data_IF_456453195203
#
_entry.id   IF_456453195203
#
_cell.length_a   1.000
_cell.length_b   1.000
_cell.length_c   1.000
_cell.angle_alpha   90.00
_cell.angle_beta   90.00
_cell.angle_gamma   90.00
#
_symmetry.space_group_name_H-M   'P 1'
#
loop_
_entity.id
_entity.type
_entity.pdbx_description
1 polymer ?
#
# COMPACT_ATOMS: atom_id res chain seq x y z
N UNK A 1 -22.21 -6.31 -39.83
CA UNK A 1 -22.91 -6.70 -38.65
C UNK A 1 -21.34 -6.74 -37.66
N UNK A 2 -21.29 -5.23 -37.23
CA UNK A 2 -20.38 -5.27 -36.06
C UNK A 2 -20.54 -5.67 -34.86
N UNK A 3 -19.67 -6.47 -34.00
CA UNK A 3 -19.31 -6.59 -32.76
C UNK A 3 -19.18 -5.32 -32.01
N UNK A 4 -19.96 -4.79 -31.04
CA UNK A 4 -19.08 -3.56 -29.97
C UNK A 4 -17.69 -3.92 -29.55
N UNK A 5 -16.69 -3.28 -29.89
CA UNK A 5 -15.64 -3.00 -29.12
C UNK A 5 -16.38 -3.20 -27.17
N UNK A 6 -15.59 -4.08 -26.64
CA UNK A 6 -15.65 -4.35 -25.00
C UNK A 6 -15.47 -2.82 -25.14
N UNK A 7 -15.92 -1.84 -24.34
CA UNK A 7 -15.02 -0.75 -23.87
C UNK A 7 -14.53 -1.29 -22.72
N UNK A 8 -13.04 -0.75 -22.51
CA UNK A 8 -12.43 -0.75 -21.50
C UNK A 8 -12.50 0.25 -20.73
N UNK A 9 -13.72 0.75 -20.12
CA UNK A 9 -14.02 1.73 -19.41
C UNK A 9 -13.35 1.05 -17.99
N UNK A 10 -12.92 1.43 -17.52
CA UNK A 10 -12.07 1.80 -16.26
C UNK A 10 -13.25 2.37 -15.32
N UNK A 11 -13.46 1.96 -14.23
CA UNK A 11 -14.86 2.03 -14.16
C UNK A 11 -14.72 3.22 -12.66
N UNK A 12 -13.32 3.58 -12.49
CA UNK A 12 -12.97 4.91 -12.00
C UNK A 12 -11.25 5.07 -11.08
N UNK A 13 -11.29 5.77 -10.39
CA UNK A 13 -9.70 5.85 -10.06
C UNK A 13 -10.53 5.72 -8.71
N UNK A 14 -9.39 4.95 -7.79
CA UNK A 14 -9.47 4.61 -6.03
C UNK A 14 -8.05 5.79 -5.88
N UNK A 15 -8.55 6.99 -4.76
CA UNK A 15 -7.64 7.59 -4.54
C UNK A 15 -7.14 7.09 -3.05
N UNK A 16 -6.06 7.15 -2.52
CA UNK A 16 -5.79 6.88 -1.35
C UNK A 16 -4.55 7.57 -0.70
N UNK A 17 -4.67 8.07 0.76
CA UNK A 17 -3.98 8.92 1.29
C UNK A 17 -3.23 8.04 2.54
N UNK A 18 -1.74 7.44 2.34
CA UNK A 18 -1.45 7.57 3.68
C UNK A 18 -0.97 8.39 4.56
N UNK A 19 -2.15 8.69 5.79
CA UNK A 19 -1.58 9.66 6.57
C UNK A 19 -0.82 9.28 7.49
N UNK A 20 -0.44 8.23 8.29
CA UNK A 20 0.58 7.90 9.63
C UNK A 20 0.46 6.66 9.86
N UNK A 21 1.29 6.04 10.53
CA UNK A 21 1.48 4.90 11.46
C UNK A 21 1.45 5.02 12.88
N UNK A 22 0.63 4.68 13.82
CA UNK A 22 0.89 4.73 15.56
C UNK A 22 1.54 3.70 16.06
N UNK A 23 1.99 3.65 17.11
CA UNK A 23 2.49 2.72 18.05
C UNK A 23 2.95 1.48 17.13
N UNK A 24 3.99 1.72 15.94
CA UNK A 24 4.93 0.73 14.86
C UNK A 24 5.46 -0.12 16.40
N UNK A 25 5.42 -1.59 16.42
CA UNK A 25 6.06 -2.52 16.93
C UNK A 25 7.31 -2.27 16.68
N UNK A 26 8.80 -2.31 17.31
CA UNK A 26 10.04 -2.47 17.03
C UNK A 26 10.42 -3.95 16.74
N UNK A 27 10.44 -4.13 15.76
CA UNK A 27 10.97 -5.30 15.14
C UNK A 27 12.89 -5.46 14.69
N UNK A 28 13.53 -4.77 14.48
CA UNK A 28 14.69 -4.16 14.16
C UNK A 28 15.57 -4.63 15.21
N UNK A 29 17.09 -5.02 14.88
CA UNK A 29 17.66 -5.17 16.19
C UNK A 29 18.40 -3.60 16.88
N UNK A 30 18.84 -2.62 16.27
CA UNK A 30 18.91 -1.33 16.65
C UNK A 30 17.75 -0.08 16.28
N UNK A 31 18.03 0.89 17.76
CA UNK A 31 16.56 1.61 17.36
C UNK A 31 15.56 1.81 17.15
N UNK A 32 14.18 2.03 17.00
CA UNK A 32 12.99 2.13 16.63
C UNK A 32 13.08 1.72 15.09
N UNK A 33 11.81 1.30 14.98
CA UNK A 33 11.78 0.54 13.49
C UNK A 33 11.66 1.86 12.41
N UNK A 34 11.98 1.61 11.20
CA UNK A 34 11.82 2.20 10.05
C UNK A 34 10.92 1.97 9.00
N UNK A 35 9.45 2.47 9.36
CA UNK A 35 8.37 1.79 9.31
C UNK A 35 8.52 2.35 7.37
N UNK A 36 7.08 1.43 6.65
CA UNK A 36 7.07 2.07 5.30
C UNK A 36 5.76 1.28 4.77
N UNK A 37 5.19 1.70 4.35
CA UNK A 37 3.50 0.80 3.61
C UNK A 37 3.62 0.36 2.25
N UNK A 38 3.26 -0.85 2.03
CA UNK A 38 3.44 -1.06 0.90
C UNK A 38 1.67 -1.20 0.19
N UNK A 39 1.12 -0.72 -0.88
CA UNK A 39 -0.43 -0.50 -1.27
C UNK A 39 -0.16 -1.34 -2.44
N UNK A 40 -1.14 -2.34 -2.56
CA UNK A 40 -1.85 -3.01 -4.09
C UNK A 40 -3.47 -3.07 -4.24
N UNK A 41 -3.40 -2.96 -5.31
CA UNK A 41 -4.91 -2.92 -5.58
C UNK A 41 -5.02 -3.34 -7.33
N UNK A 42 -5.25 -4.84 -7.56
CA UNK A 42 -5.50 -5.43 -9.04
C UNK A 42 -3.98 -5.50 -9.34
N UNK A 43 -3.84 -5.29 -10.49
CA UNK A 43 -2.32 -5.04 -11.04
C UNK A 43 -1.37 -4.03 -10.82
N UNK A 44 -1.89 -3.26 -9.78
CA UNK A 44 -0.87 -2.42 -9.23
C UNK A 44 -0.72 -2.19 -7.90
N UNK A 45 0.85 -1.74 -7.48
CA UNK A 45 1.03 -1.83 -6.42
C UNK A 45 2.02 -0.21 -6.31
N UNK A 46 2.13 0.25 -5.17
CA UNK A 46 2.95 1.27 -4.38
C UNK A 46 3.25 1.56 -3.36
N UNK A 47 4.10 2.09 -2.75
CA UNK A 47 5.18 2.48 -1.11
C UNK A 47 4.99 3.71 -1.39
N UNK A 48 5.27 3.89 0.46
CA UNK A 48 5.58 5.64 1.17
C UNK A 48 7.00 5.24 0.74
N UNK A 49 7.50 6.47 1.13
CA UNK A 49 8.75 6.56 1.89
C UNK A 49 8.91 5.97 2.82
N UNK A 50 10.48 5.62 3.49
CA UNK A 50 10.80 4.95 4.65
C UNK A 50 10.96 6.46 5.70
N UNK A 51 10.57 5.91 6.82
CA UNK A 51 10.46 6.95 8.17
C UNK A 51 11.47 6.23 8.79
N UNK A 52 12.77 6.96 9.04
CA UNK A 52 13.80 6.03 10.37
C UNK A 52 13.55 5.95 11.21
N UNK A 53 13.80 5.71 12.45
CA UNK A 53 13.78 5.53 13.75
C UNK A 53 12.67 6.29 14.48
N UNK A 54 11.49 5.75 13.82
CA UNK A 54 10.19 6.09 14.28
C UNK A 54 8.94 5.12 14.44
N UNK A 55 8.61 5.33 15.14
CA UNK A 55 7.11 4.41 15.69
C UNK A 55 5.78 4.86 15.35
N UNK A 56 5.98 5.97 15.06
CA UNK A 56 4.50 7.14 14.80
C UNK A 56 5.08 7.92 13.32
N UNK A 57 5.23 7.09 12.31
CA UNK A 57 5.72 8.00 11.13
C UNK A 57 4.17 9.05 10.41
N UNK A 58 4.74 9.48 9.97
CA UNK A 58 3.66 10.59 9.09
C UNK A 58 4.07 11.10 7.99
N UNK A 59 3.00 10.13 6.78
CA UNK A 59 3.88 10.34 5.26
C UNK A 59 2.82 11.61 4.70
N UNK A 60 1.33 11.58 4.74
CA UNK A 60 1.08 12.32 4.09
C UNK A 60 0.67 12.35 2.69
N UNK A 61 1.15 11.15 2.16
CA UNK A 61 1.42 10.88 0.89
C UNK A 61 0.49 9.84 -0.19
N UNK A 62 -0.08 10.81 -1.18
CA UNK A 62 -1.70 9.85 -1.90
C UNK A 62 -1.16 9.40 -2.96
N UNK A 63 -1.87 8.30 -3.35
CA UNK A 63 -1.69 7.38 -4.73
C UNK A 63 -2.83 7.42 -4.95
N UNK A 64 -2.95 6.91 -6.85
CA UNK A 64 -4.00 6.78 -7.54
C UNK A 64 -4.17 5.44 -8.01
N UNK A 65 -4.85 4.45 -7.95
CA UNK A 65 -5.14 3.47 -8.54
C UNK A 65 -5.81 3.12 -9.47
N UNK A 66 -6.31 2.92 -11.00
CA UNK A 66 -7.22 2.45 -11.27
C UNK A 66 -7.65 1.10 -11.41
N UNK A 67 -8.86 1.14 -11.01
CA UNK A 67 -9.99 -0.01 -10.87
C UNK A 67 -11.12 -0.29 -11.88
N UNK A 68 -10.67 -1.46 -12.18
CA UNK A 68 -11.96 -2.26 -13.14
C UNK A 68 -12.68 -3.14 -12.42
N UNK A 69 -13.94 -3.00 -12.26
CA UNK A 69 -15.00 -4.16 -12.10
C UNK A 69 -14.95 -5.77 -12.78
N UNK A 70 -14.33 -5.33 -13.87
CA UNK A 70 -14.77 -6.82 -14.47
C UNK A 70 -13.13 -7.97 -13.98
N UNK A 71 -12.33 -7.02 -13.16
CA UNK A 71 -11.15 -7.73 -12.57
C UNK A 71 -11.59 -8.63 -11.06
N UNK A 72 -11.28 -9.67 -10.74
CA UNK A 72 -11.73 -10.41 -9.34
C UNK A 72 -10.74 -10.38 -8.69
N UNK A 73 -10.86 -8.76 -8.23
CA UNK A 73 -10.12 -8.55 -7.14
C UNK A 73 -10.62 -6.88 -6.61
N UNK A 74 -11.27 -6.96 -5.91
CA UNK A 74 -11.59 -6.08 -5.05
C UNK A 74 -11.51 -5.56 -3.81
N UNK A 75 -10.25 -5.86 -3.33
CA UNK A 75 -9.56 -5.36 -1.98
C UNK A 75 -8.32 -4.60 -2.40
N UNK A 76 -8.37 -3.33 -1.92
CA UNK A 76 -7.45 -2.67 -1.60
C UNK A 76 -6.26 -3.94 0.17
N UNK A 77 -4.81 -3.61 -0.60
CA UNK A 77 -4.20 -4.21 0.41
C UNK A 77 -3.10 -3.70 1.02
N UNK A 78 -2.59 -3.57 2.26
CA UNK A 78 -1.87 -2.60 2.65
C UNK A 78 -0.80 -3.27 3.55
N UNK A 79 0.45 -3.45 3.44
CA UNK A 79 1.26 -3.91 4.30
C UNK A 79 2.29 -2.86 4.74
N UNK A 80 2.59 -3.11 6.18
CA UNK A 80 3.58 -2.57 7.28
C UNK A 80 4.95 -3.05 7.36
N UNK A 81 6.17 -2.33 6.70
CA UNK A 81 6.92 -3.06 6.43
C UNK A 81 8.35 -2.38 7.61
N UNK A 82 9.19 -2.92 8.17
CA UNK A 82 10.33 -2.27 8.64
C UNK A 82 11.64 -2.25 8.01
N UNK A 83 11.95 -1.50 7.36
CA UNK A 83 13.16 -1.39 6.26
C UNK A 83 14.89 -1.44 7.29
N UNK A 84 15.16 -3.17 7.14
CA UNK A 84 16.56 -3.16 7.33
C UNK A 84 17.66 -3.24 6.84
N UNK A 85 18.45 -2.02 7.45
CA UNK A 85 19.65 -2.18 7.34
C UNK A 85 20.83 -2.69 6.68
N UNK A 86 20.63 -4.14 7.09
CA UNK A 86 21.17 -5.26 6.55
C UNK A 86 20.37 -6.41 6.27
N UNK A 87 19.97 -7.30 5.39
CA UNK A 87 19.19 -8.12 5.12
C UNK A 87 18.29 -7.80 4.59
N UNK A 88 16.78 -8.84 5.18
CA UNK A 88 15.54 -8.66 4.07
C UNK A 88 15.04 -7.40 5.43
N UNK A 89 13.81 -6.74 4.43
CA UNK A 89 12.64 -6.38 5.70
C UNK A 89 11.98 -7.03 6.38
N UNK A 90 11.60 -6.80 7.17
CA UNK A 90 10.52 -7.32 8.12
C UNK A 90 8.86 -7.26 8.19
N UNK A 91 8.02 -7.84 7.61
CA UNK A 91 6.82 -7.90 7.41
C UNK A 91 6.39 -7.37 9.25
N UNK A 92 5.43 -6.30 9.41
CA UNK A 92 5.19 -5.17 10.75
C UNK A 92 3.67 -6.42 11.16
N UNK A 93 2.80 -6.02 9.80
CA UNK A 93 1.52 -6.43 9.51
C UNK A 93 0.61 -5.82 8.47
N UNK A 94 -0.75 -5.81 8.36
CA UNK A 94 -1.30 -5.86 7.36
C UNK A 94 -2.41 -5.58 7.25
N UNK A 95 -3.46 -4.89 6.51
CA UNK A 95 -4.78 -4.19 6.98
C UNK A 95 -5.38 -4.66 5.44
N UNK A 96 -6.58 -4.95 4.65
CA UNK A 96 -7.44 -4.67 3.63
C UNK A 96 -8.79 -4.46 3.74
N UNK A 97 -9.24 -3.71 2.85
CA UNK A 97 -10.38 -3.21 2.94
C UNK A 97 -11.11 -3.28 1.09
N UNK A 98 -12.00 -3.63 1.51
CA UNK A 98 -13.16 -3.65 -0.11
C UNK A 98 -13.39 -2.49 -0.84
N UNK A 99 -12.87 -2.71 -2.24
CA UNK A 99 -13.36 -1.30 -2.83
C UNK A 99 -14.45 -1.69 -3.75
#
# INVERSE_FOLDING_TARGET
MSWPSKRTEYAGDVYVTVVQLFNVKKVGLFGQSDPYVTLGLQHSSAQTSVVKNNANPVYNETYVFKYDPAIDDNEIRFRVYDQATFGSDTSIGTARFSV
#
